data_IF_662116097068
#
_entry.id   IF_662116097068
#
_cell.length_a   1.000
_cell.length_b   1.000
_cell.length_c   1.000
_cell.angle_alpha   90.00
_cell.angle_beta   90.00
_cell.angle_gamma   90.00
#
_symmetry.space_group_name_H-M   'P 1'
#
loop_
_entity.id
_entity.type
_entity.pdbx_description
1 polymer ?
#
# COMPACT_ATOMS: atom_id res chain seq x y z
N UNK A 1 14.17 -1.82 -17.96
CA UNK A 1 15.18 -1.40 -16.63
C UNK A 1 14.80 -0.87 -15.21
N UNK A 2 15.03 -2.00 -14.11
CA UNK A 2 14.67 -1.80 -12.77
C UNK A 2 14.70 -0.71 -12.64
N UNK A 3 13.72 0.01 -12.95
CA UNK A 3 13.74 1.84 -12.38
C UNK A 3 13.85 1.79 -10.95
N UNK A 4 14.62 2.68 -10.25
CA UNK A 4 15.09 2.46 -8.82
C UNK A 4 14.31 3.73 -8.36
N UNK A 5 13.40 4.52 -8.94
CA UNK A 5 12.59 5.50 -8.58
C UNK A 5 11.25 4.88 -7.90
N UNK A 6 10.69 5.74 -7.37
CA UNK A 6 9.41 5.84 -6.34
C UNK A 6 8.13 5.55 -7.46
N UNK A 7 8.28 6.68 -8.38
CA UNK A 7 7.37 7.25 -9.13
C UNK A 7 7.68 5.91 -10.16
N UNK A 8 6.90 4.63 -9.92
CA UNK A 8 7.65 3.52 -11.38
C UNK A 8 5.70 3.08 -11.47
N UNK A 9 5.26 2.58 -12.42
CA UNK A 9 4.15 2.42 -12.74
C UNK A 9 3.96 0.70 -11.86
N UNK A 10 4.92 -0.08 -12.01
CA UNK A 10 4.22 -1.09 -10.23
C UNK A 10 4.01 -0.84 -9.25
N UNK A 11 5.00 0.32 -8.88
CA UNK A 11 4.42 1.32 -7.72
C UNK A 11 2.90 1.65 -7.33
N UNK A 12 2.41 2.27 -8.54
CA UNK A 12 1.82 3.28 -8.42
C UNK A 12 0.58 2.65 -8.32
N UNK A 13 0.68 0.89 -9.70
CA UNK A 13 -0.67 0.11 -9.45
C UNK A 13 -0.93 -0.35 -8.42
N UNK A 14 0.11 -0.88 -7.31
CA UNK A 14 -0.03 -1.22 -5.66
C UNK A 14 -0.47 -0.34 -4.57
N UNK A 15 0.33 1.13 -4.73
CA UNK A 15 -0.42 1.73 -3.99
C UNK A 15 -1.90 2.60 -4.22
N UNK A 16 -2.30 2.44 -5.80
CA UNK A 16 -3.47 2.47 -5.88
C UNK A 16 -4.79 1.82 -5.46
N UNK A 17 -3.92 -0.02 -5.72
CA UNK A 17 -4.73 -0.92 -5.41
C UNK A 17 -5.06 -0.66 -3.60
N UNK A 18 -4.24 -0.40 -2.94
CA UNK A 18 -4.03 -0.48 -1.66
C UNK A 18 -5.28 0.64 -0.75
N UNK A 19 -5.03 2.01 -1.67
CA UNK A 19 -5.54 2.81 -0.97
C UNK A 19 -7.28 2.79 -2.28
N UNK A 20 -7.57 1.95 -2.59
CA UNK A 20 -9.19 1.45 -3.03
C UNK A 20 -9.90 0.53 -1.92
N UNK A 21 -8.54 -0.65 -1.41
CA UNK A 21 -9.02 -1.25 -0.22
C UNK A 21 -8.93 -0.98 1.13
N UNK A 22 -8.60 0.08 1.16
CA UNK A 22 -8.48 1.26 2.32
C UNK A 22 -10.04 1.84 2.63
N UNK A 23 -10.32 2.88 1.52
CA UNK A 23 -11.40 3.20 1.22
C UNK A 23 -12.82 2.21 1.34
N UNK A 24 -12.50 1.14 0.54
CA UNK A 24 -14.26 -0.17 0.83
C UNK A 24 -13.83 -0.65 2.30
N UNK A 25 -12.83 -1.02 3.00
CA UNK A 25 -12.83 -1.36 4.39
C UNK A 25 -13.46 0.01 5.46
N UNK A 26 -13.23 1.28 4.91
CA UNK A 26 -13.81 2.46 5.48
C UNK A 26 -12.99 3.26 6.53
N UNK A 27 -11.95 2.85 5.95
CA UNK A 27 -10.49 3.56 6.86
C UNK A 27 -10.07 4.89 6.38
N UNK A 28 -9.74 5.42 6.74
CA UNK A 28 -8.95 7.19 6.93
C UNK A 28 -7.76 6.88 6.97
N UNK A 29 -7.08 7.08 6.62
CA UNK A 29 -5.85 7.34 6.99
C UNK A 29 -5.33 7.57 8.02
N UNK A 30 -6.04 8.16 8.85
CA UNK A 30 -5.18 8.38 10.20
C UNK A 30 -5.83 7.35 11.42
N UNK A 31 -7.51 6.77 11.31
CA UNK A 31 -7.97 5.09 11.45
C UNK A 31 -7.00 4.03 10.95
N UNK A 32 -6.16 3.91 9.83
CA UNK A 32 -5.36 2.89 9.62
C UNK A 32 -3.89 3.13 10.22
N UNK A 33 -3.44 4.45 10.21
CA UNK A 33 -2.03 4.61 10.72
C UNK A 33 -2.12 4.39 11.89
N UNK A 34 -3.85 4.35 13.12
CA UNK A 34 -3.66 3.79 14.46
C UNK A 34 -3.68 2.59 14.63
N UNK A 35 -4.30 1.67 13.29
CA UNK A 35 -3.92 0.27 13.73
C UNK A 35 -3.07 -0.18 13.52
N UNK A 36 -2.08 0.29 12.31
CA UNK A 36 -0.53 0.19 12.43
C UNK A 36 0.43 0.60 13.14
N UNK A 37 0.24 1.34 14.13
CA UNK A 37 1.18 1.98 15.19
C UNK A 37 1.78 2.81 14.27
N UNK A 38 1.47 3.65 13.45
CA UNK A 38 2.58 4.84 12.59
C UNK A 38 1.82 6.05 12.56
N UNK A 39 2.64 7.20 11.86
CA UNK A 39 1.90 7.89 12.03
C UNK A 39 1.07 8.30 10.42
N UNK A 40 -0.32 9.44 10.82
CA UNK A 40 -0.90 9.15 9.17
C UNK A 40 -0.20 9.53 8.10
N UNK A 41 0.73 10.04 8.04
CA UNK A 41 1.84 10.81 7.12
C UNK A 41 2.66 9.54 6.74
N UNK A 42 2.66 8.48 7.04
CA UNK A 42 3.67 7.01 6.66
C UNK A 42 2.29 6.86 5.80
N UNK A 43 0.72 6.79 5.97
CA UNK A 43 -0.19 6.16 4.88
C UNK A 43 -0.22 6.90 3.93
N UNK A 44 -0.40 8.43 3.75
CA UNK A 44 -0.33 9.48 2.90
C UNK A 44 0.97 9.37 1.71
N UNK A 45 2.38 9.07 2.11
CA UNK A 45 3.22 9.31 1.51
C UNK A 45 3.70 7.92 0.82
N UNK A 46 3.11 7.09 1.32
CA UNK A 46 2.97 5.15 0.33
C UNK A 46 1.86 5.61 -0.94
N UNK A 47 0.76 5.98 -0.25
CA UNK A 47 -0.30 6.15 -1.33
C UNK A 47 -0.12 7.20 -2.23
N UNK A 48 0.70 8.60 -1.81
CA UNK A 48 1.12 9.47 -3.02
C UNK A 48 2.62 8.89 -3.86
N UNK A 49 2.96 7.89 -3.34
CA UNK A 49 4.30 7.49 -4.40
C UNK A 49 5.33 7.90 -3.88
N UNK A 50 5.40 8.65 -2.39
CA UNK A 50 6.58 9.35 -2.08
C UNK A 50 7.20 8.40 -1.03
N UNK A 51 6.86 7.45 -0.71
CA UNK A 51 7.47 6.09 0.05
C UNK A 51 7.22 5.22 -0.43
N UNK A 52 8.11 4.07 -0.77
CA UNK A 52 7.55 2.66 -1.35
C UNK A 52 7.55 1.93 -0.18
N UNK A 53 6.45 1.25 0.15
CA UNK A 53 6.48 0.20 0.93
C UNK A 53 7.62 -1.66 1.14
N UNK A 54 8.52 -1.82 1.83
CA UNK A 54 8.96 -3.05 1.88
C UNK A 54 8.12 -4.38 1.90
N UNK A 55 8.56 -5.55 1.69
CA UNK A 55 7.52 -6.27 2.21
C UNK A 55 6.85 -6.30 3.08
N UNK A 56 7.80 -6.50 4.68
CA UNK A 56 7.06 -7.11 5.80
C UNK A 56 5.75 -5.34 6.14
N UNK A 57 5.88 -4.34 5.36
CA UNK A 57 5.24 -3.02 5.55
C UNK A 57 4.09 -2.95 4.85
N UNK A 58 4.36 -3.99 3.82
CA UNK A 58 3.33 -4.24 2.83
C UNK A 58 1.88 -5.25 3.19
N UNK A 59 2.59 -6.52 4.17
CA UNK A 59 1.94 -7.14 4.52
C UNK A 59 1.33 -6.95 5.57
N UNK A 60 1.79 -6.46 6.56
CA UNK A 60 1.24 -5.51 8.03
C UNK A 60 0.04 -4.56 7.52
N UNK A 61 0.10 -4.17 6.09
CA UNK A 61 -0.37 -2.86 5.99
C UNK A 61 -2.04 -3.85 5.23
N UNK A 62 -1.95 -4.62 4.55
CA UNK A 62 -2.81 -5.71 3.65
C UNK A 62 -3.19 -6.27 4.65
N UNK A 63 -3.05 -6.97 6.20
CA UNK A 63 -3.32 -7.51 7.48
C UNK A 63 -4.04 -6.18 8.32
N UNK A 64 -3.99 -5.45 8.43
CA UNK A 64 -4.55 -4.17 9.14
C UNK A 64 -5.95 -3.57 8.68
N UNK A 65 -5.91 -4.19 7.13
CA UNK A 65 -7.01 -3.99 6.25
C UNK A 65 -8.07 -5.15 6.03
N UNK A 66 -7.22 -6.16 6.60
CA UNK A 66 -8.27 -7.82 6.43
C UNK A 66 -8.16 -7.92 5.02
N UNK A 67 -7.11 -7.70 4.04
CA UNK A 67 -7.01 -7.91 2.68
C UNK A 67 -6.23 -8.93 2.55
N UNK A 68 -6.13 -9.89 1.78
CA UNK A 68 -5.15 -10.77 1.04
C UNK A 68 -4.14 -10.35 0.58
N UNK A 69 -3.01 -10.04 0.80
CA UNK A 69 -1.88 -9.92 0.15
C UNK A 69 -1.46 -10.08 -1.14
N UNK A 70 -2.29 -11.26 -1.67
CA UNK A 70 -1.67 -12.42 -2.55
C UNK A 70 -2.61 -12.03 -3.86
N UNK A 71 -3.76 -11.02 -3.45
CA UNK A 71 -4.27 -10.35 -4.16
C UNK A 71 -3.65 -9.59 -5.57
N UNK A 72 -2.84 -8.61 -4.26
CA UNK A 72 -2.00 -7.15 -5.03
C UNK A 72 -0.95 -8.18 -5.13
N UNK A 73 -0.57 -9.42 -5.36
CA UNK A 73 0.53 -10.02 -6.03
C UNK A 73 0.42 -9.85 -7.40
N UNK A 74 -0.92 -11.47 -7.55
CA UNK A 74 -1.66 -11.29 -8.65
C UNK A 74 -1.61 -10.19 -9.63
N UNK A 75 -2.01 -8.79 -9.44
CA UNK A 75 -2.32 -7.77 -9.71
C UNK A 75 -0.59 -7.38 -10.48
N UNK A 76 0.30 -7.50 -9.74
CA UNK A 76 1.66 -7.40 -9.91
C UNK A 76 2.53 -8.04 -11.16
N UNK A 77 1.75 -9.24 -11.01
CA UNK A 77 2.61 -10.76 -11.84
C UNK A 77 2.39 -9.66 -13.71
N UNK A 78 3.86 -9.84 -13.54
CA UNK A 78 3.55 -9.78 -15.31
C UNK A 78 4.42 -10.98 -16.18
N UNK A 79 3.41 -11.40 -17.14
CA UNK A 79 3.44 -12.18 -17.90
C UNK A 79 4.87 -12.40 -18.67
#
# INVERSE_FOLDING_TARGET
MMGKTVSSEENAKLTKWLKSKRHDKGHTMRSLAQLLGTPHSFIGKIENQERRLDVIEFVRYCNALEVDPHEALNLLKVD
#
